data_IF_937061469980
#
_entry.id   IF_937061469980
#
_cell.length_a   1.000
_cell.length_b   1.000
_cell.length_c   1.000
_cell.angle_alpha   90.00
_cell.angle_beta   90.00
_cell.angle_gamma   90.00
#
_symmetry.space_group_name_H-M   'P 1'
#
loop_
_entity.id
_entity.type
_entity.pdbx_description
1 polymer ?
#
# COMPACT_ATOMS: atom_id res chain seq x y z
N UNK A 1 3.57 -5.03 10.88
CA UNK A 1 2.62 -4.42 12.39
C UNK A 1 2.56 -2.70 11.93
N UNK A 2 1.61 -2.20 12.72
CA UNK A 2 1.92 -0.96 13.09
C UNK A 2 2.22 -0.38 14.20
N UNK A 3 2.87 0.97 13.95
CA UNK A 3 3.54 1.15 15.49
C UNK A 3 2.69 2.61 15.67
N UNK A 4 2.25 2.47 16.84
CA UNK A 4 1.66 4.40 17.25
C UNK A 4 2.93 4.75 18.05
N UNK A 5 2.47 5.78 17.73
CA UNK A 5 3.39 7.30 18.80
C UNK A 5 2.76 8.00 18.60
N UNK A 6 2.53 9.12 19.68
CA UNK A 6 1.99 10.52 20.11
C UNK A 6 3.03 11.86 19.62
N UNK A 7 2.01 12.50 18.70
CA UNK A 7 2.42 13.69 17.75
C UNK A 7 4.26 14.03 18.30
N UNK A 8 4.28 14.33 19.47
CA UNK A 8 5.14 14.79 19.61
C UNK A 8 6.34 14.16 19.73
N UNK A 9 6.64 12.49 19.39
CA UNK A 9 7.58 12.14 19.30
C UNK A 9 8.16 12.24 17.73
N UNK A 10 7.05 12.51 17.15
CA UNK A 10 7.13 13.38 15.49
C UNK A 10 8.38 14.30 15.54
N UNK A 11 7.79 15.59 16.77
CA UNK A 11 8.72 16.56 17.11
C UNK A 11 10.22 15.82 17.20
N UNK A 12 10.35 15.15 18.25
CA UNK A 12 11.18 15.04 19.24
C UNK A 12 12.37 13.79 18.64
N UNK A 13 11.50 12.93 18.19
CA UNK A 13 12.54 11.57 17.27
C UNK A 13 11.90 11.02 16.25
N UNK A 14 12.12 12.16 15.38
CA UNK A 14 11.70 11.97 13.73
C UNK A 14 12.68 11.10 12.77
N UNK A 15 13.69 11.08 13.49
CA UNK A 15 14.75 10.35 12.83
C UNK A 15 15.02 8.57 12.90
N UNK A 16 14.13 8.63 14.42
CA UNK A 16 14.34 7.76 14.68
C UNK A 16 12.73 6.86 14.13
N UNK A 17 12.08 7.76 14.01
CA UNK A 17 10.67 7.63 13.69
C UNK A 17 10.83 7.11 11.62
N UNK A 18 11.61 8.17 11.49
CA UNK A 18 12.22 7.86 9.29
C UNK A 18 12.69 6.64 9.39
N UNK A 19 13.83 6.23 10.30
CA UNK A 19 14.35 4.76 9.89
C UNK A 19 13.93 4.21 10.66
N UNK A 20 12.81 3.75 11.36
CA UNK A 20 11.61 3.27 11.13
C UNK A 20 11.25 2.36 10.45
N UNK A 21 10.61 3.58 9.95
CA UNK A 21 9.30 3.42 8.87
C UNK A 21 10.64 2.72 6.89
N UNK A 22 11.66 3.16 7.26
CA UNK A 22 12.73 2.49 6.05
C UNK A 22 13.29 1.39 6.22
N UNK A 23 13.76 1.41 7.29
CA UNK A 23 14.59 -0.22 7.89
C UNK A 23 13.00 -1.66 7.81
N UNK A 24 12.43 -0.71 9.10
CA UNK A 24 11.44 -2.32 8.92
C UNK A 24 10.29 -1.98 8.39
N UNK A 25 10.28 -0.93 7.41
CA UNK A 25 9.04 -0.96 6.81
C UNK A 25 7.32 -1.51 7.13
N UNK A 26 7.28 -0.53 8.31
CA UNK A 26 6.29 -0.69 9.31
C UNK A 26 5.68 0.92 9.19
N UNK A 27 4.54 0.93 8.65
CA UNK A 27 3.65 2.30 9.38
C UNK A 27 4.08 2.71 10.79
N UNK A 28 3.82 4.18 10.64
CA UNK A 28 3.81 4.56 11.98
C UNK A 28 2.78 5.66 12.21
N UNK A 29 1.95 5.23 12.98
CA UNK A 29 0.61 5.66 13.03
C UNK A 29 0.69 6.76 13.98
N UNK A 30 0.34 8.20 13.42
CA UNK A 30 0.49 9.37 14.52
C UNK A 30 -1.08 9.69 15.44
N UNK A 31 -0.52 10.06 16.76
CA UNK A 31 -1.84 10.02 17.47
C UNK A 31 -1.35 11.49 18.24
N UNK A 32 -3.24 12.33 18.26
CA UNK A 32 -3.21 13.80 18.53
C UNK A 32 -4.12 13.08 19.87
N UNK A 33 -3.95 13.74 20.81
CA UNK A 33 -4.99 13.65 22.00
C UNK A 33 -5.51 12.12 21.94
N UNK A 34 -4.48 11.03 21.52
CA UNK A 34 -4.82 9.60 22.09
C UNK A 34 -5.67 8.73 20.58
N UNK A 35 -6.35 10.05 19.83
CA UNK A 35 -6.51 9.51 18.55
C UNK A 35 -5.50 9.02 17.17
N UNK A 36 -5.57 8.37 16.63
CA UNK A 36 -4.82 8.37 15.17
C UNK A 36 -5.50 9.60 14.25
N UNK A 37 -4.12 10.38 13.88
CA UNK A 37 -4.22 11.44 13.21
C UNK A 37 -4.07 11.17 11.44
N UNK A 38 -2.70 10.78 11.64
CA UNK A 38 -1.62 10.78 10.62
C UNK A 38 -1.05 9.19 10.36
N UNK A 39 -0.60 9.14 9.48
CA UNK A 39 0.54 7.65 8.61
C UNK A 39 1.67 7.97 8.42
N UNK A 40 2.58 7.46 8.76
CA UNK A 40 3.93 7.96 8.21
C UNK A 40 4.32 6.37 7.86
N UNK A 41 4.98 6.81 6.43
CA UNK A 41 5.47 5.70 5.47
C UNK A 41 6.78 6.15 4.65
N UNK A 42 7.68 4.90 4.95
CA UNK A 42 8.89 4.96 3.98
C UNK A 42 8.55 4.94 2.39
N UNK A 43 9.02 6.22 2.12
CA UNK A 43 9.07 6.59 0.57
C UNK A 43 9.03 5.87 -0.08
N UNK A 44 9.85 4.38 -0.35
CA UNK A 44 9.60 3.78 -1.38
C UNK A 44 8.30 2.50 -0.83
N UNK A 45 7.87 2.30 0.16
CA UNK A 45 6.62 1.54 0.63
C UNK A 45 5.73 2.70 -0.18
N UNK A 46 5.35 4.15 0.22
CA UNK A 46 4.38 4.47 -0.10
C UNK A 46 4.21 4.13 -2.05
N UNK A 47 5.31 4.50 -2.56
CA UNK A 47 5.30 4.06 -3.85
C UNK A 47 5.01 2.91 -4.53
N UNK A 48 5.44 1.48 -3.51
CA UNK A 48 4.80 0.48 -3.59
C UNK A 48 3.63 0.23 -4.05
N UNK A 49 2.93 0.72 -2.70
CA UNK A 49 1.27 0.73 -2.44
C UNK A 49 0.94 1.53 -3.57
N UNK A 50 1.28 2.60 -3.93
CA UNK A 50 0.36 3.22 -4.98
C UNK A 50 0.89 2.45 -6.52
N UNK A 51 1.65 2.06 -6.68
CA UNK A 51 1.75 1.06 -8.07
C UNK A 51 0.98 -0.33 -7.62
N UNK A 52 0.83 -0.94 -6.82
CA UNK A 52 -0.35 -2.23 -6.63
C UNK A 52 -1.82 -1.55 -6.84
N UNK A 53 -2.03 -0.64 -5.93
CA UNK A 53 -3.07 0.43 -6.34
C UNK A 53 -3.76 0.83 -7.50
N UNK A 54 -2.73 0.78 -8.57
CA UNK A 54 -2.91 1.40 -9.83
C UNK A 54 -3.41 0.22 -10.76
N UNK A 55 -2.47 -1.06 -10.51
CA UNK A 55 -2.34 -1.96 -11.50
C UNK A 55 -3.49 -2.66 -10.90
N UNK A 56 -4.25 -2.51 -9.44
CA UNK A 56 -5.17 -3.48 -9.20
C UNK A 56 -6.57 -2.66 -9.80
N UNK A 57 -6.20 -1.01 -10.15
CA UNK A 57 -7.63 -0.54 -10.65
C UNK A 57 -7.40 -0.69 -12.11
N UNK A 58 -6.71 -0.90 -12.78
CA UNK A 58 -6.31 -1.26 -14.42
C UNK A 58 -6.86 -2.86 -14.12
N UNK A 59 -6.45 -3.79 -13.35
CA UNK A 59 -7.34 -4.64 -13.92
C UNK A 59 -8.86 -4.82 -13.64
N UNK A 60 -9.44 -4.20 -12.40
CA UNK A 60 -10.65 -3.49 -12.45
C UNK A 60 -11.59 -3.30 -13.84
N UNK A 61 -10.83 -2.13 -14.30
CA UNK A 61 -11.49 -1.61 -15.40
C UNK A 61 -11.67 -2.43 -16.95
N UNK A 62 -10.24 -3.13 -17.14
CA UNK A 62 -10.19 -4.33 -17.66
C UNK A 62 -11.45 -5.02 -17.68
N UNK A 63 -11.45 -5.88 -16.27
CA UNK A 63 -12.72 -7.01 -16.33
C UNK A 63 -13.91 -6.21 -16.47
N UNK A 64 -14.15 -4.99 -16.54
CA UNK A 64 -15.80 -4.19 -16.82
C UNK A 64 -15.76 -4.55 -18.34
N UNK A 65 -14.46 -3.71 -19.05
CA UNK A 65 -14.81 -4.10 -20.16
C UNK A 65 -15.05 -5.30 -20.97
N UNK A 66 -14.47 -6.36 -20.21
CA UNK A 66 -14.55 -7.59 -20.47
C UNK A 66 -16.08 -8.39 -20.81
N UNK A 67 -16.31 -7.75 -19.38
CA UNK A 67 -18.26 -7.93 -18.94
C UNK A 67 -19.11 -7.47 -19.92
N UNK A 68 -18.44 -5.99 -20.29
CA UNK A 68 -19.54 -5.25 -21.28
C UNK A 68 -18.95 -5.63 -22.81
N UNK A 69 -18.52 -7.17 -23.13
CA UNK A 69 -18.06 -7.40 -23.83
C UNK A 69 -17.32 -6.38 -25.68
N UNK A 70 -16.92 -5.73 -24.75
CA UNK A 70 -15.65 -4.85 -25.63
C UNK A 70 -14.14 -4.82 -25.81
N UNK A 71 -13.84 -6.22 -25.13
CA UNK A 71 -12.78 -6.94 -25.36
C UNK A 71 -12.66 -8.04 -25.35
N UNK A 72 -11.86 -8.57 -26.27
CA UNK A 72 -11.60 -10.01 -26.40
C UNK A 72 -11.79 -10.85 -25.22
N UNK A 73 -12.36 -12.12 -24.42
CA UNK A 73 -12.09 -12.77 -23.23
C UNK A 73 -10.60 -13.24 -22.84
N UNK A 74 -9.85 -12.48 -22.59
CA UNK A 74 -8.25 -12.39 -22.05
C UNK A 74 -8.67 -13.07 -20.28
N UNK A 75 -9.39 -13.97 -20.25
CA UNK A 75 -9.63 -14.26 -18.47
C UNK A 75 -8.29 -14.70 -18.05
N UNK A 76 -8.06 -15.82 -18.38
CA UNK A 76 -6.66 -16.70 -18.11
C UNK A 76 -5.65 -15.60 -17.70
N UNK A 77 -5.24 -14.71 -18.69
CA UNK A 77 -4.35 -13.30 -18.66
C UNK A 77 -4.84 -12.53 -17.06
N UNK A 78 -5.90 -12.48 -16.77
CA UNK A 78 -6.32 -11.33 -15.82
C UNK A 78 -5.99 -12.37 -15.05
N UNK A 79 -6.45 -13.72 -14.93
CA UNK A 79 -6.16 -14.70 -13.65
C UNK A 79 -5.17 -14.89 -13.27
N UNK A 80 -3.86 -15.23 -14.25
CA UNK A 80 -2.59 -15.01 -14.19
C UNK A 80 -1.66 -13.85 -13.50
N UNK A 81 -2.50 -12.78 -13.84
CA UNK A 81 -2.17 -11.22 -13.00
C UNK A 81 -2.25 -11.53 -11.68
N UNK A 82 -3.78 -11.89 -11.10
CA UNK A 82 -4.02 -11.88 -10.16
C UNK A 82 -3.62 -12.83 -8.78
N UNK A 83 -3.59 -14.11 -9.55
CA UNK A 83 -2.41 -15.12 -9.06
C UNK A 83 -0.86 -14.22 -8.46
N UNK A 84 -0.60 -13.72 -9.37
CA UNK A 84 0.88 -13.46 -9.17
C UNK A 84 0.78 -12.40 -8.29
N UNK A 85 -0.15 -11.64 -8.37
CA UNK A 85 -0.29 -10.38 -7.32
C UNK A 85 -0.31 -11.01 -5.92
N UNK A 86 -1.46 -12.13 -5.77
CA UNK A 86 -1.93 -12.41 -4.85
C UNK A 86 -0.38 -13.54 -3.95
N UNK A 87 0.39 -13.75 -4.19
CA UNK A 87 1.51 -14.83 -4.31
C UNK A 87 2.79 -14.10 -4.07
N UNK A 88 2.41 -13.01 -4.18
CA UNK A 88 3.85 -11.99 -4.25
C UNK A 88 3.82 -11.67 -2.91
N UNK A 89 4.40 -12.29 -1.63
CA UNK A 89 5.08 -12.16 -0.17
C UNK A 89 6.00 -10.99 -0.21
N UNK A 90 5.14 -10.17 0.60
CA UNK A 90 6.17 -8.90 1.19
C UNK A 90 7.35 -9.35 1.84
N UNK A 91 8.30 -9.15 1.32
CA UNK A 91 9.76 -8.86 2.24
C UNK A 91 9.92 -7.66 2.96
#
# INVERSE_FOLDING_TARGET
MESIRPSSDLRNHYSEISRQCREERNPVIITVNGRGDTAILGLQDYYQMKSELELLRTLAEAEKDVADGRVAPIKETFDDIRKSLLERKPE
#
